data_IF_650880323829
#
_entry.id   IF_650880323829
#
_cell.length_a   1.000
_cell.length_b   1.000
_cell.length_c   1.000
_cell.angle_alpha   90.00
_cell.angle_beta   90.00
_cell.angle_gamma   90.00
#
_symmetry.space_group_name_H-M   'P 1'
#
loop_
_entity.id
_entity.type
_entity.pdbx_description
1 polymer ?
#
# COMPACT_ATOMS: atom_id res chain seq x y z
N UNK A 1 -11.71 9.66 -0.72
CA UNK A 1 -10.54 9.26 -1.04
C UNK A 1 -10.01 10.14 -0.71
N UNK A 2 -8.40 10.20 0.02
CA UNK A 2 -7.70 11.52 0.38
C UNK A 2 -7.07 11.83 -1.08
N UNK A 3 -6.41 12.95 -0.52
CA UNK A 3 -5.93 14.07 -1.98
C UNK A 3 -4.13 13.10 -2.03
N UNK A 4 -4.00 12.71 -0.83
CA UNK A 4 -2.54 12.04 -1.43
C UNK A 4 -2.37 11.14 -2.25
N UNK A 5 -3.04 10.08 -2.21
CA UNK A 5 -3.76 9.44 -3.16
C UNK A 5 -4.02 9.48 -4.68
N UNK A 6 -4.51 10.71 -4.59
CA UNK A 6 -5.27 10.81 -6.63
C UNK A 6 -3.74 11.87 -6.60
N UNK A 7 -3.18 12.62 -6.12
CA UNK A 7 -1.72 13.21 -6.50
C UNK A 7 -0.75 12.14 -6.77
N UNK A 8 -0.40 11.53 -6.13
CA UNK A 8 0.47 10.50 -6.16
C UNK A 8 -0.06 9.30 -7.25
N UNK A 9 -0.93 9.06 -7.65
CA UNK A 9 -1.41 8.07 -8.54
C UNK A 9 -1.54 8.84 -9.83
N UNK A 10 -1.93 10.48 -10.11
CA UNK A 10 -1.71 11.29 -11.16
C UNK A 10 -0.09 11.29 -11.47
N UNK A 11 1.12 11.46 -10.81
CA UNK A 11 1.87 11.44 -11.09
C UNK A 11 3.02 10.27 -12.15
N UNK A 12 1.71 9.08 -11.70
CA UNK A 12 2.46 7.85 -12.56
C UNK A 12 1.21 7.14 -13.63
N UNK A 13 0.44 8.17 -13.64
CA UNK A 13 -0.66 7.74 -14.53
C UNK A 13 -1.56 6.74 -14.24
N UNK A 14 -1.77 6.29 -12.59
CA UNK A 14 -2.44 5.39 -12.00
C UNK A 14 -4.06 5.76 -11.94
N UNK A 15 -4.78 5.20 -11.88
CA UNK A 15 -6.36 5.29 -11.41
C UNK A 15 -6.58 5.69 -9.81
N UNK A 16 -6.85 7.02 -9.36
CA UNK A 16 -6.40 6.93 -8.24
C UNK A 16 -6.90 5.97 -7.09
N UNK A 17 -8.62 5.46 -7.56
CA UNK A 17 -8.89 4.45 -6.47
C UNK A 17 -8.21 3.13 -6.28
N UNK A 18 -7.49 2.58 -7.56
CA UNK A 18 -6.58 1.50 -7.64
C UNK A 18 -5.37 1.76 -6.21
N UNK A 19 -4.80 3.03 -6.51
CA UNK A 19 -3.81 3.18 -5.57
C UNK A 19 -4.31 2.86 -4.05
N UNK A 20 -5.34 3.27 -3.54
CA UNK A 20 -5.94 3.65 -2.57
C UNK A 20 -6.87 1.94 -2.19
N UNK A 21 -7.25 1.69 -3.15
CA UNK A 21 -7.31 0.25 -2.63
C UNK A 21 -6.20 -0.89 -2.23
N UNK A 22 -5.29 -0.45 -3.24
CA UNK A 22 -4.12 -1.44 -2.58
C UNK A 22 -3.86 -1.40 -1.32
N UNK A 23 -3.42 0.32 -0.89
CA UNK A 23 -3.07 0.50 0.03
C UNK A 23 -3.96 -0.03 1.61
N UNK A 24 -5.38 0.20 1.35
CA UNK A 24 -6.01 -0.68 1.98
C UNK A 24 -5.90 -2.25 2.33
N UNK A 25 -5.54 -2.93 1.25
CA UNK A 25 -5.27 -4.29 1.53
C UNK A 25 -4.07 -4.24 1.60
N UNK A 26 -3.46 -3.69 1.75
CA UNK A 26 -1.86 -3.53 2.33
C UNK A 26 -1.69 -3.44 4.44
N UNK A 27 -2.00 -1.85 4.50
CA UNK A 27 -2.44 -1.56 5.82
C UNK A 27 -3.64 -1.37 6.26
N UNK A 28 -4.79 -1.80 5.40
CA UNK A 28 -5.93 -1.38 6.49
C UNK A 28 -6.04 -2.10 7.70
N UNK A 29 -6.59 -0.79 8.81
CA UNK A 29 -7.10 -1.28 9.92
C UNK A 29 -7.80 -0.21 10.31
N UNK A 30 -8.74 -0.65 11.69
CA UNK A 30 -9.79 0.37 12.43
C UNK A 30 -9.21 1.02 13.52
N UNK A 31 -8.62 -0.12 14.10
CA UNK A 31 -8.32 0.50 15.88
C UNK A 31 -8.02 1.69 16.27
N UNK A 32 -6.48 2.11 15.32
CA UNK A 32 -5.95 3.08 15.74
C UNK A 32 -6.63 4.99 14.26
N UNK A 33 -7.82 4.43 13.54
CA UNK A 33 -8.59 5.03 12.38
C UNK A 33 -9.55 5.63 13.32
N UNK A 34 -10.08 5.21 14.64
CA UNK A 34 -11.41 5.97 15.58
C UNK A 34 -12.36 4.96 14.54
N UNK A 35 -12.03 3.42 14.69
CA UNK A 35 -13.09 2.74 13.76
C UNK A 35 -13.33 2.55 12.52
N UNK A 36 -12.98 3.62 11.80
CA UNK A 36 -12.79 3.26 10.38
C UNK A 36 -11.71 2.89 9.62
N UNK A 37 -12.07 1.74 8.76
CA UNK A 37 -11.03 1.23 7.72
C UNK A 37 -10.14 2.08 7.03
N UNK A 38 -8.76 2.02 7.35
CA UNK A 38 -8.07 2.94 6.56
C UNK A 38 -6.39 2.27 6.37
N UNK A 39 -6.13 2.84 5.37
CA UNK A 39 -4.53 2.39 5.26
C UNK A 39 -3.71 3.42 6.60
N UNK A 40 -2.63 2.74 7.35
CA UNK A 40 -2.02 3.25 8.34
C UNK A 40 -0.69 3.36 8.09
N UNK A 41 -0.21 4.36 7.88
CA UNK A 41 0.94 5.19 7.39
C UNK A 41 2.57 4.54 8.20
N UNK A 42 1.85 3.88 9.58
CA UNK A 42 3.59 3.38 10.37
C UNK A 42 2.75 2.00 10.71
N UNK A 43 2.82 1.09 9.72
CA UNK A 43 2.45 -0.58 9.60
C UNK A 43 3.25 -1.03 9.39
N UNK A 44 4.15 -1.98 10.13
CA UNK A 44 4.93 -2.81 9.79
C UNK A 44 4.40 -4.36 9.71
N UNK A 45 4.99 -5.17 8.49
CA UNK A 45 4.86 -6.60 8.84
C UNK A 45 6.73 -6.76 8.98
N UNK A 46 6.74 -7.33 10.17
CA UNK A 46 7.80 -8.20 10.30
C UNK A 46 7.85 -9.69 10.43
N UNK A 47 8.22 -10.65 9.93
CA UNK A 47 8.33 -11.89 9.70
C UNK A 47 6.99 -12.63 9.31
N UNK A 48 5.75 -11.75 8.81
CA UNK A 48 4.86 -12.12 8.71
C UNK A 48 3.28 -11.36 9.72
N UNK A 49 4.49 -11.07 10.60
CA UNK A 49 3.71 -10.53 12.00
C UNK A 49 3.10 -9.17 11.57
N UNK A 50 1.72 -8.09 11.75
CA UNK A 50 1.52 -7.27 11.68
C UNK A 50 1.61 -6.32 12.53
N UNK A 51 2.13 -5.31 12.67
CA UNK A 51 2.69 -3.98 13.67
C UNK A 51 2.08 -2.64 13.09
N UNK A 52 1.00 -1.99 14.11
CA UNK A 52 0.58 -0.66 14.13
C UNK A 52 1.12 0.05 14.86
N UNK A 53 1.86 1.45 14.61
CA UNK A 53 2.30 2.08 15.29
C UNK A 53 1.50 3.51 15.54
N UNK A 54 1.34 4.28 16.93
CA UNK A 54 0.73 5.53 16.81
C UNK A 54 1.68 6.53 16.03
N UNK A 55 2.64 6.22 16.16
CA UNK A 55 3.44 7.84 15.45
C UNK A 55 4.66 6.95 14.71
N UNK A 56 5.10 8.02 13.55
CA UNK A 56 6.57 7.59 12.74
C UNK A 56 7.50 7.27 13.54
N UNK A 57 7.72 8.14 14.21
CA UNK A 57 8.83 7.84 15.27
C UNK A 57 8.94 6.40 16.15
N UNK A 58 7.95 6.07 16.47
CA UNK A 58 7.42 4.71 17.31
C UNK A 58 7.51 3.41 15.94
N UNK A 59 7.16 3.70 15.42
CA UNK A 59 7.49 2.78 13.64
C UNK A 59 8.92 2.49 13.45
N UNK A 60 9.62 3.82 13.36
CA UNK A 60 10.86 3.60 13.22
C UNK A 60 12.13 3.00 14.19
N UNK A 61 11.54 3.45 15.31
CA UNK A 61 12.62 2.44 16.28
C UNK A 61 12.30 1.05 16.15
N UNK A 62 11.00 0.17 16.02
CA UNK A 62 10.50 -0.99 15.83
C UNK A 62 11.57 -1.78 14.78
N UNK A 63 11.33 -0.69 13.71
CA UNK A 63 11.89 -0.78 12.08
C UNK A 63 13.34 -1.13 12.60
N UNK A 64 14.23 0.08 13.38
CA UNK A 64 15.89 0.50 13.78
C UNK A 64 16.25 -0.98 14.24
N UNK A 65 15.48 -1.71 15.34
CA UNK A 65 15.66 -2.97 16.04
C UNK A 65 15.59 -4.12 14.79
N UNK A 66 14.70 -4.35 14.23
CA UNK A 66 14.01 -5.32 13.47
C UNK A 66 15.73 -5.92 12.32
N UNK A 67 16.29 -4.44 11.85
CA UNK A 67 17.28 -4.25 10.96
C UNK A 67 18.61 -4.54 11.35
N UNK A 68 18.82 -4.21 12.93
CA UNK A 68 19.65 -5.16 13.29
C UNK A 68 19.85 -6.34 13.23
N UNK A 69 18.70 -7.36 13.28
CA UNK A 69 18.65 -8.59 12.65
C UNK A 69 19.01 -9.15 11.63
N UNK A 70 19.91 -10.10 10.95
CA UNK A 70 20.43 -10.55 9.70
C UNK A 70 19.35 -11.42 9.35
N UNK A 71 18.39 -11.87 9.18
CA UNK A 71 17.15 -12.63 8.86
C UNK A 71 15.55 -12.33 8.83
N UNK A 72 15.41 -11.12 9.49
CA UNK A 72 14.11 -10.60 9.21
C UNK A 72 13.88 -9.85 7.97
N UNK A 73 12.43 -10.45 7.62
CA UNK A 73 11.82 -10.18 6.19
C UNK A 73 10.98 -8.89 7.46
N UNK A 74 10.87 -7.68 7.01
CA UNK A 74 10.03 -6.63 6.94
C UNK A 74 9.54 -5.58 5.62
N UNK A 75 8.34 -5.52 5.65
CA UNK A 75 7.72 -4.24 5.04
C UNK A 75 6.67 -3.32 5.49
N UNK A 76 7.06 -2.14 4.88
CA UNK A 76 7.03 -0.98 5.53
C UNK A 76 5.75 -0.47 5.08
N UNK A 77 5.09 0.14 6.23
CA UNK A 77 4.70 1.77 5.38
C UNK A 77 2.75 1.15 4.72
N UNK A 78 2.22 2.41 4.55
CA UNK A 78 1.58 2.15 3.48
C UNK A 78 0.84 0.96 2.57
N UNK A 79 2.08 0.90 2.13
CA UNK A 79 1.86 -0.10 0.78
C UNK A 79 2.47 -1.05 1.50
N UNK A 80 3.06 -1.01 2.33
CA UNK A 80 4.07 -2.53 2.85
C UNK A 80 4.93 -3.04 1.79
N UNK A 81 5.44 -2.22 1.23
CA UNK A 81 6.89 -2.26 0.70
C UNK A 81 8.13 -3.08 1.52
N UNK A 82 8.52 -4.29 1.08
CA UNK A 82 9.64 -5.00 0.92
C UNK A 82 10.67 -4.16 1.23
N UNK A 83 11.31 -4.35 2.41
CA UNK A 83 12.62 -3.56 2.66
C UNK A 83 13.60 -4.42 2.08
N UNK A 84 13.73 -5.52 2.01
CA UNK A 84 14.49 -6.88 1.18
C UNK A 84 15.02 -6.38 -0.42
N UNK A 85 13.62 -6.46 -0.67
CA UNK A 85 13.59 -6.15 -2.19
C UNK A 85 13.53 -4.66 -2.58
N UNK A 86 13.11 -3.76 -1.93
CA UNK A 86 13.57 -2.35 -2.65
C UNK A 86 13.92 -1.20 -1.71
N UNK A 87 14.94 -1.88 -1.03
CA UNK A 87 15.74 -1.21 0.08
C UNK A 87 16.49 0.36 -0.84
N UNK A 88 17.07 0.13 -2.27
CA UNK A 88 17.95 0.76 -2.63
C UNK A 88 16.55 2.27 -3.18
N UNK A 89 15.55 1.67 -3.60
CA UNK A 89 14.43 2.93 -3.82
C UNK A 89 14.13 3.45 -2.74
N UNK A 90 13.62 2.30 -1.41
CA UNK A 90 13.00 3.30 -0.46
C UNK A 90 14.01 3.76 0.59
N UNK A 91 15.44 3.78 0.51
CA UNK A 91 16.65 4.77 0.46
C UNK A 91 16.39 4.68 2.19
N UNK A 92 16.56 5.48 3.24
CA UNK A 92 17.24 5.27 4.53
C UNK A 92 15.95 4.88 4.66
N UNK A 93 16.00 4.20 6.01
CA UNK A 93 14.60 3.15 6.63
C UNK A 93 13.33 4.20 7.62
N UNK A 94 14.23 6.07 7.70
CA UNK A 94 13.30 6.96 8.06
C UNK A 94 12.70 7.58 6.70
N UNK A 95 13.10 7.24 5.50
CA UNK A 95 12.32 7.61 4.85
C UNK A 95 11.10 6.67 3.94
N UNK A 96 11.47 5.15 4.54
CA UNK A 96 10.94 3.87 3.78
C UNK A 96 9.56 4.58 4.77
N UNK A 97 9.71 5.18 5.67
CA UNK A 97 7.85 5.27 6.88
C UNK A 97 7.27 6.84 6.44
N UNK A 98 8.29 7.82 5.32
CA UNK A 98 7.58 8.84 4.91
C UNK A 98 6.25 8.39 4.27
N UNK A 99 4.90 8.88 4.16
CA UNK A 99 3.79 8.79 3.72
C UNK A 99 3.68 8.89 2.22
N UNK A 100 4.44 9.92 1.42
CA UNK A 100 4.15 10.00 0.31
C UNK A 100 5.39 9.58 -0.70
N UNK A 101 6.42 9.78 0.02
CA UNK A 101 7.57 8.35 -0.32
C UNK A 101 7.17 6.84 -0.29
N UNK A 102 6.39 6.45 0.59
CA UNK A 102 6.31 4.87 0.35
C UNK A 102 4.85 4.86 -0.72
N UNK A 103 4.31 5.91 -0.96
CA UNK A 103 2.77 5.92 -2.00
C UNK A 103 3.80 6.11 -3.48
N UNK A 104 4.87 6.96 -3.95
CA UNK A 104 5.54 7.05 -4.67
C UNK A 104 6.41 5.53 -5.10
N UNK A 105 6.85 5.17 -4.46
CA UNK A 105 7.77 3.74 -4.58
C UNK A 105 6.38 2.70 -5.31
N UNK A 106 5.43 2.69 -4.27
CA UNK A 106 4.59 2.03 -4.92
C UNK A 106 4.01 1.87 -6.02
N UNK A 107 3.68 3.27 -6.71
CA UNK A 107 2.93 3.64 -7.62
C UNK A 107 4.07 2.93 -9.00
N UNK A 108 5.22 3.69 -8.63
CA UNK A 108 5.96 3.13 -9.59
C UNK A 108 6.52 2.07 -9.74
N UNK A 109 6.23 0.72 -8.92
CA UNK A 109 6.27 -0.46 -9.00
C UNK A 109 4.91 -1.27 -10.08
N UNK A 110 3.97 -0.32 -9.45
CA UNK A 110 2.83 -0.97 -9.90
C UNK A 110 2.35 -0.18 -11.29
N UNK A 111 3.16 0.95 -11.66
CA UNK A 111 3.43 1.44 -13.22
C UNK A 111 3.99 0.19 -13.77
N UNK A 112 5.30 -0.38 -13.54
CA UNK A 112 6.07 -1.30 -14.05
C UNK A 112 5.45 -2.30 -14.49
N UNK A 113 4.31 -3.18 -13.23
CA UNK A 113 3.81 -4.23 -13.70
C UNK A 113 2.74 -3.67 -14.74
N UNK A 114 2.41 -2.58 -14.51
CA UNK A 114 1.44 -1.90 -15.67
C UNK A 114 1.65 -2.20 -16.93
N UNK A 115 2.96 -1.70 -17.33
CA UNK A 115 3.87 -1.88 -18.83
C UNK A 115 3.85 -3.16 -18.98
N UNK A 116 3.74 -4.56 -18.23
CA UNK A 116 4.36 -5.45 -18.57
C UNK A 116 2.73 -6.23 -18.67
N UNK A 117 1.63 -5.95 -17.98
CA UNK A 117 0.39 -6.67 -18.11
C UNK A 117 -0.70 -6.16 -18.85
N UNK A 118 -0.60 -4.36 -18.69
CA UNK A 118 -1.44 -3.92 -19.72
C UNK A 118 -3.08 -3.50 -18.62
N UNK A 119 -3.02 -4.98 -17.77
CA UNK A 119 -4.40 -4.43 -16.82
C UNK A 119 -4.11 -4.01 -15.43
N UNK A 120 -4.80 -3.35 -14.82
CA UNK A 120 -4.27 -2.94 -13.26
C UNK A 120 -4.98 -4.09 -12.22
N UNK A 121 -5.46 -4.95 -12.05
CA UNK A 121 -5.98 -5.72 -11.38
C UNK A 121 -4.79 -6.90 -11.37
N UNK A 122 -4.62 -7.00 -12.82
CA UNK A 122 -3.17 -7.88 -13.01
C UNK A 122 -2.19 -7.82 -12.64
N UNK A 123 -1.94 -5.99 -12.39
CA UNK A 123 -0.84 -5.38 -12.04
C UNK A 123 -0.63 -5.57 -10.63
N UNK A 124 -1.66 -4.84 -9.88
CA UNK A 124 -1.93 -5.32 -8.33
C UNK A 124 -1.59 -6.59 -8.26
N UNK A 125 -2.03 -7.89 -8.69
CA UNK A 125 -1.53 -9.19 -8.38
C UNK A 125 -0.08 -8.86 -8.69
N UNK A 126 0.77 -8.50 -9.67
CA UNK A 126 2.22 -8.50 -9.91
C UNK A 126 2.90 -8.01 -8.93
N UNK A 127 2.50 -7.23 -8.07
CA UNK A 127 2.83 -6.16 -7.61
C UNK A 127 3.31 -6.88 -6.13
N UNK A 128 2.10 -7.43 -5.79
CA UNK A 128 1.86 -8.45 -4.20
C UNK A 128 2.69 -10.10 -4.11
N UNK A 129 3.27 -10.25 -5.70
CA UNK A 129 3.50 -11.92 -5.76
C UNK A 129 3.95 -11.95 -7.01
N UNK A 130 4.55 -11.91 -7.99
CA UNK A 130 5.27 -11.46 -9.13
C UNK A 130 5.72 -12.83 -9.49
N UNK A 131 5.92 -14.00 -8.78
CA UNK A 131 6.82 -15.29 -9.14
C UNK A 131 5.19 -16.65 -8.52
N UNK A 132 4.43 -15.70 -8.02
CA UNK A 132 3.19 -16.76 -7.72
C UNK A 132 1.93 -16.27 -8.36
N UNK A 133 1.33 -16.70 -9.54
CA UNK A 133 0.22 -16.52 -10.10
C UNK A 133 -0.86 -16.71 -9.05
N UNK A 134 -0.67 -17.87 -8.47
CA UNK A 134 -1.85 -17.99 -7.68
C UNK A 134 -2.20 -17.15 -6.25
N UNK A 135 -1.46 -16.39 -6.18
CA UNK A 135 -1.01 -15.40 -4.66
C UNK A 135 -1.63 -14.62 -5.45
N UNK A 136 -1.21 -13.64 -6.70
CA UNK A 136 -1.08 -12.62 -7.61
C UNK A 136 -2.85 -12.68 -7.74
N UNK A 137 -3.25 -13.43 -8.02
CA UNK A 137 -4.74 -13.70 -8.61
C UNK A 137 -5.78 -13.32 -7.50
N UNK A 138 -5.41 -14.11 -6.02
CA UNK A 138 -5.96 -14.08 -5.19
C UNK A 138 -5.76 -12.67 -4.42
N UNK A 139 -4.66 -12.37 -4.41
CA UNK A 139 -4.49 -10.51 -4.08
C UNK A 139 -5.30 -9.58 -5.19
N UNK A 140 -5.31 -9.54 -6.36
CA UNK A 140 -5.91 -9.09 -6.97
C UNK A 140 -7.50 -8.79 -7.25
N UNK A 141 -8.06 -10.08 -6.23
CA UNK A 141 -9.72 -10.12 -6.33
C UNK A 141 -10.18 -9.31 -4.90
N UNK A 142 -8.64 -9.10 -3.94
CA UNK A 142 -9.32 -8.31 -2.84
C UNK A 142 -9.25 -7.36 -3.19
N UNK A 143 -7.81 -6.68 -4.20
CA UNK A 143 -8.09 -5.22 -4.64
C UNK A 143 -9.35 -4.73 -5.26
N UNK A 144 -9.41 -5.35 -6.39
CA UNK A 144 -10.57 -5.32 -6.72
C UNK A 144 -11.47 -5.03 -6.14
N UNK A 145 -12.28 -6.00 -4.87
CA UNK A 145 -13.43 -6.08 -4.17
C UNK A 145 -12.83 -4.46 -3.56
N UNK A 146 -12.16 -4.01 -2.81
CA UNK A 146 -11.97 -2.44 -2.39
C UNK A 146 -12.39 -1.47 -3.45
N UNK A 147 -11.51 -1.60 -4.40
CA UNK A 147 -11.51 -0.70 -5.50
C UNK A 147 -13.23 -0.42 -6.45
N UNK A 148 -14.22 -1.27 -6.02
CA UNK A 148 -14.60 -1.57 -6.66
C UNK A 148 -15.87 -0.61 -5.78
N UNK A 149 -16.20 -1.06 -4.15
CA UNK A 149 -16.40 -0.07 -3.23
C UNK A 149 -16.23 1.18 -2.90
N UNK A 150 -15.21 1.80 -3.68
CA UNK A 150 -15.28 3.68 -4.17
C UNK A 150 -15.60 3.85 -4.61
N UNK A 151 -15.79 2.93 -6.27
CA UNK A 151 -16.63 3.66 -6.99
C UNK A 151 -18.10 3.95 -7.26
N UNK A 152 -18.51 3.05 -6.16
CA UNK A 152 -20.18 2.46 -5.66
C UNK A 152 -19.77 3.63 -5.02
N UNK A 153 -19.62 4.31 -3.46
CA UNK A 153 -19.48 5.08 -2.85
C UNK A 153 -19.61 6.78 -3.59
N UNK A 154 -18.41 6.90 -5.03
CA UNK A 154 -18.40 8.04 -5.51
C UNK A 154 -19.85 8.40 -6.68
N UNK A 155 -20.89 6.84 -6.32
CA UNK A 155 -21.76 7.60 -6.94
C UNK A 155 -22.79 7.95 -6.79
N UNK A 156 -23.51 7.19 -5.20
CA UNK A 156 -24.48 7.76 -4.46
C UNK A 156 -24.36 8.87 -3.84
N UNK A 157 -23.11 9.58 -3.69
CA UNK A 157 -23.07 11.14 -3.19
C UNK A 157 -23.39 12.02 -4.22
N UNK A 158 -23.54 11.82 -5.50
CA UNK A 158 -24.00 12.47 -6.89
C UNK A 158 -26.03 12.06 -6.90
N UNK A 159 -26.17 11.92 -5.92
CA UNK A 159 -27.81 11.61 -6.28
C UNK A 159 -28.40 12.32 -5.21
N UNK A 160 -27.72 13.25 -4.32
CA UNK A 160 -28.70 13.26 -2.83
C UNK A 160 -28.10 15.31 -3.10
N UNK A 161 -28.90 15.97 -3.82
CA UNK A 161 -29.27 17.58 -4.34
C UNK A 161 -30.03 17.79 -4.92
N UNK A 162 -31.94 17.74 -4.25
CA UNK A 162 -32.87 17.91 -5.30
C UNK A 162 -33.22 19.80 -4.96
#
# INVERSE_FOLDING_TARGET
MPVGYQQVASEYGLPPGLLYAVALTESGQSSLSGGQFRPWPWALNIDGEGHYFPSRQMAWRALQAVLTQTKTSVDIGLMQISWRYHRSVLGSSWQALDPYHNLRVAAAILRDCFVEHGHWIQSAGCYHAPNDPARADRYGHRVKAHWRRLTDTSQEEGLENP
#
